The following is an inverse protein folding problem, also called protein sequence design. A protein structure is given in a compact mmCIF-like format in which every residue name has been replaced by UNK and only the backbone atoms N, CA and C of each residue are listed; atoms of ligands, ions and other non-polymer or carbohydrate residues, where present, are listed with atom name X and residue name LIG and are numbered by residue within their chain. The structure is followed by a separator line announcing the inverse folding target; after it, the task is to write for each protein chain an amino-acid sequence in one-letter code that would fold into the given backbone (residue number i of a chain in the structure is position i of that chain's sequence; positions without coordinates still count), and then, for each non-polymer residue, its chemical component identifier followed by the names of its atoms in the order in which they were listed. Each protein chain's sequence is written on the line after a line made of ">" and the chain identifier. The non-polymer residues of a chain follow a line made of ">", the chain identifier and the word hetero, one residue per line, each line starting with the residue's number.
data_IF_776575365562
#
_entry.id   IF_776575365562
#
_cell.length_a   1.000
_cell.length_b   1.000
_cell.length_c   1.000
_cell.angle_alpha   90.00
_cell.angle_beta   90.00
_cell.angle_gamma   90.00
#
_symmetry.space_group_name_H-M   'P 1'
#
loop_
_entity.id
_entity.type
_entity.pdbx_description
1 polymer ?
#
# COMPACT_ATOMS: atom_id res chain seq x y z
N UNK A 1 -25.68 20.01 -30.37
CA UNK A 1 -24.86 19.32 -30.19
C UNK A 1 -23.91 19.30 -29.09
N UNK A 2 -23.60 20.88 -28.86
CA UNK A 2 -22.70 21.26 -28.15
C UNK A 2 -23.26 21.12 -26.30
N UNK A 3 -24.52 21.65 -26.41
CA UNK A 3 -25.46 21.44 -25.22
C UNK A 3 -25.39 20.04 -24.59
N UNK A 4 -25.41 19.28 -25.66
CA UNK A 4 -26.11 17.85 -25.13
C UNK A 4 -24.31 17.01 -24.42
N UNK A 5 -23.59 17.20 -25.32
CA UNK A 5 -22.28 16.93 -24.57
C UNK A 5 -21.83 17.50 -23.51
N UNK A 6 -22.15 18.83 -22.97
CA UNK A 6 -22.00 19.32 -21.78
C UNK A 6 -22.58 19.03 -20.62
N UNK A 7 -24.37 18.22 -20.72
CA UNK A 7 -25.00 17.97 -20.24
C UNK A 7 -24.44 16.40 -20.09
N UNK A 8 -23.96 15.54 -20.27
CA UNK A 8 -23.33 14.33 -20.37
C UNK A 8 -21.89 14.33 -19.63
N UNK A 9 -21.18 15.43 -19.76
CA UNK A 9 -20.06 15.94 -19.19
C UNK A 9 -20.55 15.76 -17.64
N UNK A 10 -21.21 16.96 -17.59
CA UNK A 10 -21.80 17.11 -15.77
C UNK A 10 -22.22 16.21 -14.98
N UNK A 11 -23.06 15.12 -16.03
CA UNK A 11 -23.70 14.01 -15.43
C UNK A 11 -23.03 13.14 -15.39
N UNK A 12 -21.67 12.55 -16.02
CA UNK A 12 -20.28 11.58 -16.27
C UNK A 12 -19.77 12.09 -14.95
N UNK A 13 -19.12 13.68 -14.62
CA UNK A 13 -18.59 14.15 -13.53
C UNK A 13 -19.61 14.16 -12.29
N UNK A 14 -20.92 14.20 -12.24
CA UNK A 14 -21.59 14.10 -10.98
C UNK A 14 -21.62 12.65 -10.65
N UNK A 15 -21.39 11.71 -11.16
CA UNK A 15 -22.09 10.05 -11.40
C UNK A 15 -20.22 9.63 -10.45
N UNK A 16 -19.31 10.29 -10.88
CA UNK A 16 -17.83 10.04 -10.54
C UNK A 16 -17.85 10.97 -9.39
N UNK A 17 -18.27 12.34 -9.20
CA UNK A 17 -17.98 12.80 -7.82
C UNK A 17 -18.81 11.97 -6.53
N UNK A 18 -20.34 11.35 -7.15
CA UNK A 18 -20.97 10.68 -5.94
C UNK A 18 -20.06 9.32 -5.75
N UNK A 19 -19.80 8.49 -6.25
CA UNK A 19 -18.91 7.21 -6.56
C UNK A 19 -18.03 7.65 -5.61
N UNK A 20 -17.43 8.91 -5.79
CA UNK A 20 -16.45 9.16 -4.89
C UNK A 20 -16.22 9.56 -3.32
N UNK A 21 -17.51 9.95 -3.26
CA UNK A 21 -18.42 10.18 -1.94
C UNK A 21 -18.49 8.85 -1.21
N UNK A 22 -19.52 8.06 -1.59
CA UNK A 22 -19.58 6.96 -0.89
C UNK A 22 -18.46 5.66 -0.46
N UNK A 23 -17.46 5.83 -1.64
CA UNK A 23 -16.13 5.29 -0.96
C UNK A 23 -15.15 6.02 0.31
N UNK A 24 -15.91 7.32 0.45
CA UNK A 24 -15.45 8.24 1.65
C UNK A 24 -15.35 7.17 2.96
N UNK A 25 -14.56 7.18 3.50
CA UNK A 25 -14.68 6.89 5.26
C UNK A 25 -15.92 7.64 5.63
N UNK A 26 -16.76 7.20 6.48
CA UNK A 26 -17.92 8.11 7.37
C UNK A 26 -17.88 8.96 8.09
N UNK A 27 -18.02 10.16 8.05
CA UNK A 27 -17.55 11.19 8.93
C UNK A 27 -17.88 10.78 10.28
N UNK A 28 -18.64 10.02 11.05
CA UNK A 28 -18.88 9.76 12.47
C UNK A 28 -17.56 8.89 12.76
N UNK A 29 -17.18 8.11 11.85
CA UNK A 29 -16.44 7.35 12.37
C UNK A 29 -14.72 7.88 12.27
N UNK A 30 -14.24 9.28 11.69
CA UNK A 30 -13.04 10.07 12.30
C UNK A 30 -12.52 9.84 13.34
N UNK A 31 -11.14 9.11 13.09
CA UNK A 31 -10.22 8.87 14.52
C UNK A 31 -10.98 7.86 15.49
N UNK A 32 -12.36 7.47 15.23
CA UNK A 32 -12.52 7.00 16.11
C UNK A 32 -12.54 5.32 16.25
N UNK A 33 -11.64 4.61 17.07
CA UNK A 33 -11.81 3.31 17.32
C UNK A 33 -12.18 2.30 16.50
N UNK A 34 -11.82 1.34 15.12
CA UNK A 34 -12.02 0.63 14.61
C UNK A 34 -11.89 -0.33 14.58
N UNK A 35 -11.89 -1.69 15.06
CA UNK A 35 -12.06 -3.16 14.56
C UNK A 35 -12.28 -3.56 13.63
N UNK A 36 -11.28 -4.37 12.81
CA UNK A 36 -11.39 -4.98 11.78
C UNK A 36 -10.21 -6.30 11.73
N UNK A 37 -10.41 -7.32 10.68
CA UNK A 37 -9.61 -8.23 10.54
C UNK A 37 -8.85 -7.82 8.59
N UNK A 38 -7.76 -8.05 8.74
CA UNK A 38 -6.85 -7.54 7.51
C UNK A 38 -5.68 -8.21 7.40
N UNK A 39 -5.28 -8.42 6.31
CA UNK A 39 -4.35 -9.31 5.97
C UNK A 39 -2.73 -8.15 5.28
N UNK A 40 -1.73 -7.70 5.63
CA UNK A 40 -1.05 -7.13 5.71
C UNK A 40 -0.74 -7.48 3.71
N UNK A 41 -0.24 -6.25 3.38
CA UNK A 41 -0.13 -6.01 1.68
C UNK A 41 1.25 -5.36 1.79
N UNK A 42 2.04 -5.97 0.49
CA UNK A 42 3.23 -5.66 -0.04
C UNK A 42 4.06 -5.76 0.84
N UNK A 43 5.02 -4.97 1.16
CA UNK A 43 6.50 -5.16 2.46
C UNK A 43 6.43 -3.82 3.04
N UNK A 44 5.86 -3.97 4.47
CA UNK A 44 6.32 -3.00 5.41
C UNK A 44 7.67 -1.83 4.94
N UNK A 45 7.22 -0.25 4.75
CA UNK A 45 7.86 0.76 4.71
C UNK A 45 8.36 0.83 6.58
N UNK A 46 9.15 1.03 6.64
CA UNK A 46 10.82 1.58 7.85
C UNK A 46 10.98 2.65 7.84
N UNK A 47 10.18 4.10 8.54
CA UNK A 47 9.99 5.32 8.26
C UNK A 47 10.63 5.52 9.77
N UNK A 48 11.03 6.87 9.77
CA UNK A 48 12.07 7.93 11.29
C UNK A 48 11.37 7.23 12.44
N UNK A 49 9.63 7.52 12.51
CA UNK A 49 8.69 7.50 13.59
C UNK A 49 8.17 6.22 13.45
N UNK A 50 8.14 5.29 12.61
CA UNK A 50 7.27 3.86 12.94
C UNK A 50 7.23 2.92 11.36
N UNK A 51 6.55 1.96 11.54
CA UNK A 51 6.40 1.45 10.25
C UNK A 51 5.03 2.00 9.36
N UNK A 52 5.04 2.02 7.96
CA UNK A 52 3.94 2.57 7.46
C UNK A 52 3.35 1.25 6.33
N UNK A 53 2.77 0.53 6.97
CA UNK A 53 2.10 -0.72 5.85
C UNK A 53 0.64 -0.77 4.98
N UNK A 54 0.32 -1.47 4.35
CA UNK A 54 -0.92 -1.38 3.90
C UNK A 54 -1.86 -2.60 4.09
N UNK A 55 -3.07 -2.67 4.63
CA UNK A 55 -4.00 -3.43 5.13
C UNK A 55 -4.93 -3.84 3.80
N UNK A 56 -5.29 -4.93 3.53
CA UNK A 56 -6.47 -5.33 2.90
C UNK A 56 -7.22 -5.54 4.05
N UNK A 57 -8.76 -5.10 3.68
CA UNK A 57 -9.59 -5.13 4.85
C UNK A 57 -10.60 -6.23 4.20
N UNK A 58 -10.45 -7.28 5.21
CA UNK A 58 -10.92 -8.20 4.72
C UNK A 58 -12.38 -8.07 5.47
N UNK A 59 -12.90 -8.06 7.02
CA UNK A 59 -13.99 -7.70 7.47
C UNK A 59 -13.99 -6.52 8.73
N UNK A 60 -14.74 -5.71 8.50
CA UNK A 60 -14.61 -5.08 9.63
C UNK A 60 -15.50 -5.36 10.78
N UNK A 61 -14.96 -5.35 12.35
CA UNK A 61 -15.67 -5.92 13.09
C UNK A 61 -16.08 -4.28 13.78
N UNK A 62 -16.55 -3.83 13.97
CA UNK A 62 -17.17 -3.02 14.33
C UNK A 62 -18.75 -2.37 13.52
N UNK A 63 -19.70 -2.86 13.96
CA UNK A 63 -20.92 -3.05 13.72
C UNK A 63 -21.32 -0.71 13.13
N UNK A 64 -21.80 -0.75 11.91
CA UNK A 64 -22.28 0.33 11.20
C UNK A 64 -20.90 0.95 10.16
N UNK A 65 -19.71 0.15 9.95
CA UNK A 65 -18.57 0.94 9.56
C UNK A 65 -18.00 -0.10 8.51
N UNK A 66 -18.13 1.23 7.03
CA UNK A 66 -17.55 0.24 5.98
C UNK A 66 -16.22 0.73 5.82
N UNK A 67 -15.20 -0.01 5.85
CA UNK A 67 -13.50 0.49 5.40
C UNK A 67 -13.94 0.24 4.32
N UNK A 68 -12.64 1.20 3.25
CA UNK A 68 -12.25 0.64 2.03
C UNK A 68 -11.80 -0.71 2.22
N UNK A 69 -11.70 -1.24 0.75
CA UNK A 69 -10.54 -2.78 0.71
C UNK A 69 -9.04 -2.28 1.12
N UNK A 70 -8.92 -1.28 0.96
CA UNK A 70 -6.88 -1.19 1.45
C UNK A 70 -6.99 0.01 1.82
N UNK A 71 -6.64 -0.11 3.08
CA UNK A 71 -6.19 1.10 3.68
C UNK A 71 -4.52 1.36 4.65
N UNK A 72 -4.20 2.19 4.94
CA UNK A 72 -2.53 2.91 4.89
C UNK A 72 -2.43 2.73 6.88
N UNK A 73 -1.95 1.88 6.96
CA UNK A 73 -1.91 2.18 8.46
C UNK A 73 -0.20 2.68 9.25
N UNK A 74 0.06 3.40 10.07
CA UNK A 74 1.01 3.79 10.91
C UNK A 74 1.62 3.09 11.83
N UNK A 75 2.33 2.30 12.16
CA UNK A 75 2.61 1.46 13.57
C UNK A 75 3.82 2.39 13.96
N UNK A 76 3.62 3.40 14.97
CA UNK A 76 4.78 4.11 16.05
C UNK A 76 5.24 2.97 17.16
N UNK A 77 4.59 1.86 17.28
CA UNK A 77 5.26 0.81 17.85
C UNK A 77 6.37 0.12 17.62
N UNK A 78 6.60 0.18 16.29
CA UNK A 78 7.50 -0.55 15.41
C UNK A 78 6.95 -2.06 15.66
N UNK A 79 6.54 -2.74 15.95
CA UNK A 79 6.27 -4.02 15.70
C UNK A 79 6.23 -5.15 14.30
N UNK A 80 7.23 -5.77 14.63
CA UNK A 80 6.77 -6.67 13.53
C UNK A 80 5.65 -6.98 12.56
N UNK A 81 5.56 -6.94 11.21
CA UNK A 81 4.64 -7.18 10.51
C UNK A 81 4.53 -7.93 9.57
N UNK A 82 4.81 -9.24 9.14
CA UNK A 82 5.51 -9.96 8.37
C UNK A 82 4.86 -9.47 7.34
N UNK A 83 4.87 -9.52 5.61
CA UNK A 83 4.36 -9.89 4.30
C UNK A 83 3.25 -10.90 4.12
N UNK A 84 1.84 -10.33 4.12
CA UNK A 84 1.07 -11.24 3.86
C UNK A 84 0.47 -12.15 4.87
N UNK A 85 1.06 -11.43 6.14
CA UNK A 85 0.37 -12.65 7.78
C UNK A 85 -1.29 -11.43 7.83
N UNK A 86 -1.89 -12.03 8.22
CA UNK A 86 -3.33 -12.20 8.62
C UNK A 86 -3.38 -11.13 10.01
N UNK A 87 -4.32 -10.14 10.57
CA UNK A 87 -3.99 -9.82 11.96
C UNK A 87 -5.56 -9.16 12.03
N UNK A 88 -5.83 -9.60 13.32
CA UNK A 88 -7.24 -8.82 13.85
C UNK A 88 -6.61 -7.56 14.49
N UNK A 89 -7.32 -6.37 14.45
CA UNK A 89 -6.73 -4.97 15.52
C UNK A 89 -7.89 -3.70 15.14
N UNK A 90 -7.88 -3.29 16.06
CA UNK A 90 -8.48 -1.79 16.19
C UNK A 90 -7.00 -0.66 15.97
N UNK A 91 -7.61 0.07 15.13
CA UNK A 91 -6.94 1.25 14.73
C UNK A 91 -8.27 2.49 14.03
N UNK A 92 -7.14 3.35 14.70
CA UNK A 92 -8.21 4.60 14.28
C UNK A 92 -7.43 5.43 13.07
N UNK A 93 -8.72 5.89 11.97
CA UNK A 93 -8.53 6.12 10.60
C UNK A 93 -9.07 7.61 10.71
N UNK A 94 -8.42 8.50 9.55
CA UNK A 94 -8.34 9.53 9.02
C UNK A 94 -8.97 9.58 7.29
N UNK A 95 -9.73 9.95 6.70
CA UNK A 95 -9.89 9.68 5.26
C UNK A 95 -8.67 10.58 4.91
N UNK A 96 -7.92 10.08 3.83
CA UNK A 96 -6.83 10.70 3.32
C UNK A 96 -7.76 11.88 2.18
N UNK A 97 -7.23 13.08 2.87
CA UNK A 97 -8.19 14.03 2.12
C UNK A 97 -6.31 14.42 1.20
N UNK A 98 -6.31 14.76 0.01
CA UNK A 98 -5.24 15.50 -0.88
C UNK A 98 -5.41 16.73 -0.25
N UNK A 99 -4.23 17.41 0.02
CA UNK A 99 -3.93 18.94 -0.12
C UNK A 99 -3.73 18.58 -1.90
N UNK A 100 -5.08 19.13 -2.57
CA UNK A 100 -4.67 19.62 -4.21
C UNK A 100 -3.56 20.61 -4.07
N UNK A 101 -2.69 20.22 -4.07
CA UNK A 101 -1.65 21.15 -4.75
C UNK A 101 -1.67 21.40 -6.02
N UNK A 102 -1.78 22.79 -6.60
CA UNK A 102 -2.58 23.28 -7.90
C UNK A 102 -0.97 22.99 -8.83
N UNK A 103 0.30 22.85 -8.27
CA UNK A 103 1.68 23.05 -8.33
C UNK A 103 2.46 21.84 -8.17
N UNK A 104 2.02 20.82 -7.55
CA UNK A 104 2.62 19.49 -7.19
C UNK A 104 1.61 17.93 -7.60
N UNK A 105 2.67 17.29 -7.55
CA UNK A 105 2.20 16.02 -7.79
C UNK A 105 1.03 15.60 -6.96
N UNK A 106 0.27 14.97 -7.92
CA UNK A 106 -1.35 14.87 -7.15
C UNK A 106 -1.49 13.48 -6.43
N UNK A 107 -1.22 13.29 -5.03
CA UNK A 107 -0.74 12.34 -3.97
C UNK A 107 -2.40 11.22 -4.08
N UNK A 108 -3.15 12.57 -4.17
CA UNK A 108 -4.36 11.82 -3.77
C UNK A 108 -5.04 11.30 -4.90
N UNK A 109 -4.68 11.48 -6.21
CA UNK A 109 -5.02 10.94 -6.87
C UNK A 109 -4.16 9.75 -7.25
N UNK A 110 -3.15 9.68 -7.00
CA UNK A 110 -2.42 8.33 -7.06
C UNK A 110 -2.25 7.26 -6.22
N UNK A 111 -2.69 7.89 -4.36
CA UNK A 111 -2.60 6.87 -4.01
C UNK A 111 -5.03 6.25 -3.72
N UNK A 112 -5.19 6.94 -4.61
CA UNK A 112 -6.82 6.52 -4.68
C UNK A 112 -6.86 5.77 -5.95
N UNK A 113 -5.55 5.60 -7.09
CA UNK A 113 -5.01 4.43 -7.91
C UNK A 113 -4.51 3.09 -7.06
N UNK A 114 -4.19 3.75 -5.64
CA UNK A 114 -3.97 2.22 -4.86
C UNK A 114 -4.95 1.99 -4.62
N UNK A 115 -6.09 2.09 -4.70
CA UNK A 115 -7.26 2.18 -3.64
C UNK A 115 -6.93 2.62 -2.06
N UNK A 116 -6.03 3.57 -1.38
CA UNK A 116 -5.05 3.78 -0.40
C UNK A 116 -6.66 4.76 -0.15
N UNK A 117 -7.58 4.85 0.90
CA UNK A 117 -8.78 5.52 0.67
C UNK A 117 -8.84 6.29 2.06
N UNK A 118 -8.08 5.46 3.08
CA UNK A 118 -8.21 5.53 4.77
C UNK A 118 -6.41 5.73 4.88
N UNK A 119 -6.12 6.35 5.85
CA UNK A 119 -5.21 6.27 6.46
C UNK A 119 -5.02 6.34 8.37
N UNK A 120 -4.29 5.68 8.87
CA UNK A 120 -4.42 5.52 10.33
C UNK A 120 -3.38 5.03 11.11
N UNK A 121 -3.78 4.65 12.33
CA UNK A 121 -2.99 4.65 13.34
C UNK A 121 -2.96 3.29 14.31
N UNK A 122 -1.85 2.67 14.18
CA UNK A 122 -1.89 1.30 14.85
C UNK A 122 -2.90 1.27 16.58
N UNK A 123 -3.95 0.77 16.85
CA UNK A 123 -3.82 0.57 18.31
C UNK A 123 -3.21 -0.43 19.26
N UNK A 124 -3.28 -0.02 20.25
CA UNK A 124 -2.36 -1.32 21.28
C UNK A 124 -2.69 -3.11 21.35
N UNK A 125 -4.63 -3.09 21.00
CA UNK A 125 -4.87 -4.29 20.81
C UNK A 125 -4.50 -4.66 19.29
N UNK A 126 -3.82 -5.89 19.10
CA UNK A 126 -3.70 -6.56 18.04
C UNK A 126 -3.06 -7.87 17.85
N UNK A 127 -3.78 -8.89 17.24
CA UNK A 127 -3.14 -10.10 17.91
C UNK A 127 -3.00 -10.66 15.70
N UNK A 128 -2.21 -11.82 15.71
CA UNK A 128 -1.80 -12.06 14.75
C UNK A 128 -3.01 -13.45 14.59
N UNK A 129 -3.14 -13.39 13.45
CA UNK A 129 -4.40 -14.96 12.69
C UNK A 129 -3.52 -15.47 12.10
N UNK A 130 -4.29 -16.90 11.99
CA UNK A 130 -3.91 -17.71 11.04
C UNK A 130 -3.90 -17.28 9.73
N UNK A 131 -2.75 -17.49 8.92
CA UNK A 131 -2.26 -16.63 7.70
C UNK A 131 -3.17 -17.13 6.50
N UNK A 132 -3.82 -16.57 5.76
CA UNK A 132 -4.72 -16.68 4.68
C UNK A 132 -3.59 -17.47 3.80
N UNK A 133 -4.33 -18.55 3.36
CA UNK A 133 -3.91 -19.17 1.66
C UNK A 133 -4.17 -18.83 0.12
N UNK A 134 -4.21 -17.36 0.13
CA UNK A 134 -4.10 -16.43 -0.82
C UNK A 134 -2.84 -16.12 -1.60
N UNK A 135 -2.90 -16.63 -3.15
CA UNK A 135 -1.47 -16.39 -3.89
C UNK A 135 -1.05 -15.16 -3.48
N UNK A 136 -1.59 -13.84 -3.27
CA UNK A 136 -0.89 -12.68 -3.12
C UNK A 136 -0.19 -12.41 -1.85
N UNK A 137 -0.51 -12.94 -0.85
CA UNK A 137 -0.03 -13.06 0.55
C UNK A 137 0.74 -14.43 0.64
N UNK A 138 0.64 -15.01 -0.30
CA UNK A 138 2.20 -15.90 -0.52
C UNK A 138 3.23 -15.16 -1.45
N UNK A 139 2.70 -14.25 -2.23
CA UNK A 139 3.91 -13.79 -3.05
C UNK A 139 4.45 -12.72 -2.21
N UNK A 140 3.31 -11.90 -1.17
CA UNK A 140 4.25 -10.80 -0.34
C UNK A 140 5.07 -11.65 1.01
N UNK A 141 4.82 -13.02 1.03
CA UNK A 141 5.56 -13.97 2.40
C UNK A 141 6.87 -14.12 1.64
N UNK A 142 6.60 -14.73 0.38
CA UNK A 142 8.05 -14.86 -0.76
C UNK A 142 8.74 -13.68 -0.95
N UNK A 143 8.39 -12.62 -1.12
CA UNK A 143 9.05 -11.42 -1.44
C UNK A 143 9.88 -10.96 0.31
N UNK A 144 8.75 -11.16 1.49
CA UNK A 144 9.50 -11.33 2.40
C UNK A 144 10.68 -12.02 2.66
N UNK A 145 10.54 -13.03 2.75
CA UNK A 145 11.62 -13.90 2.71
C UNK A 145 13.02 -13.74 2.06
N UNK A 146 12.66 -13.57 0.16
CA UNK A 146 14.00 -13.14 -0.59
C UNK A 146 14.96 -11.94 0.39
N UNK A 147 14.05 -10.68 0.60
CA UNK A 147 14.49 -9.90 1.60
C UNK A 147 15.41 -9.94 2.90
N UNK A 148 14.88 -10.85 3.22
CA UNK A 148 15.34 -10.99 4.37
C UNK A 148 16.52 -12.44 4.17
N UNK A 149 16.83 -13.09 3.37
CA UNK A 149 18.24 -13.63 2.52
C UNK A 149 18.70 -12.38 2.41
N UNK A 150 18.61 -11.79 1.57
CA UNK A 150 19.51 -10.85 1.13
C UNK A 150 20.43 -9.97 2.58
N UNK A 151 19.63 -9.75 3.00
CA UNK A 151 19.78 -8.98 4.53
C UNK A 151 20.91 -9.88 4.86
N UNK A 152 20.37 -11.39 5.50
CA UNK A 152 21.21 -12.58 6.00
C UNK A 152 23.14 -12.31 5.29
N UNK A 153 22.48 -12.69 3.88
CA UNK A 153 24.10 -12.59 3.34
C UNK A 153 24.81 -11.86 3.19
N UNK A 154 24.28 -10.75 2.86
CA UNK A 154 25.09 -9.10 2.73
C UNK A 154 25.28 -8.18 4.19
N UNK A 155 24.59 -8.79 5.18
CA UNK A 155 25.01 -7.82 6.03
C UNK A 155 23.73 -6.60 6.08
N UNK A 156 23.21 -6.00 7.20
CA UNK A 156 22.30 -5.27 6.73
C UNK A 156 22.90 -3.79 6.54
N UNK A 157 22.75 -3.17 5.48
CA UNK A 157 23.23 -1.57 5.18
C UNK A 157 22.63 -1.62 3.57
N UNK A 158 23.50 -0.73 3.33
CA UNK A 158 23.18 0.11 1.85
C UNK A 158 22.64 -0.51 0.41
N UNK A 159 24.01 -1.87 0.90
CA UNK A 159 23.96 -3.04 -0.53
C UNK A 159 22.98 -3.93 -0.36
N UNK A 160 22.71 -4.40 0.92
CA UNK A 160 21.40 -5.25 0.70
C UNK A 160 19.97 -4.45 0.72
N UNK A 161 20.03 -3.19 0.83
CA UNK A 161 18.57 -2.52 0.14
C UNK A 161 18.74 -2.17 -1.46
N UNK A 162 19.79 -1.72 -1.69
CA UNK A 162 20.26 -1.86 -3.07
C UNK A 162 20.29 -3.16 -4.06
N UNK A 163 20.65 -3.93 -3.56
CA UNK A 163 20.47 -5.31 -3.74
C UNK A 163 18.73 -6.00 -3.87
N UNK A 164 18.19 -5.71 -3.15
CA UNK A 164 16.85 -6.10 -2.53
C UNK A 164 15.66 -5.04 -3.59
N UNK A 165 15.93 -3.90 -3.37
CA UNK A 165 15.23 -3.05 -4.20
C UNK A 165 15.70 -3.45 -6.04
N UNK A 166 16.45 -3.41 -6.60
CA UNK A 166 17.05 -4.34 -7.76
C UNK A 166 15.78 -5.39 -8.17
N UNK A 167 16.28 -6.37 -7.12
CA UNK A 167 15.90 -7.91 -7.36
C UNK A 167 14.45 -8.27 -7.00
N UNK A 168 13.97 -7.60 -5.73
CA UNK A 168 12.43 -8.00 -5.46
C UNK A 168 11.43 -6.92 -5.24
N UNK A 169 12.06 -5.67 -5.66
CA UNK A 169 11.44 -4.17 -5.75
C UNK A 169 11.32 -3.73 -4.25
N UNK A 170 12.04 -4.12 -3.43
CA UNK A 170 12.08 -3.61 -1.87
C UNK A 170 12.87 -2.22 -2.02
N UNK A 171 12.41 -1.18 -2.63
CA UNK A 171 12.44 0.00 -2.90
C UNK A 171 13.04 0.89 -1.59
N UNK A 172 12.11 0.99 -0.57
CA UNK A 172 11.43 1.54 0.73
C UNK A 172 12.53 1.22 1.73
N UNK A 173 13.39 0.10 1.58
CA UNK A 173 14.75 0.17 2.81
C UNK A 173 15.63 1.11 2.39
N UNK A 174 15.94 1.22 0.75
CA UNK A 174 16.90 2.28 -0.03
C UNK A 174 16.70 3.90 0.87
N UNK A 175 18.43 4.14 1.56
CA UNK A 175 18.04 5.73 2.36
C UNK A 175 17.59 6.70 1.57
N UNK A 176 17.38 7.85 2.49
CA UNK A 176 17.17 8.72 1.31
C UNK A 176 18.22 9.52 0.77
N UNK A 177 19.28 9.80 1.60
CA UNK A 177 20.42 9.88 1.13
C UNK A 177 20.58 8.96 -0.40
N UNK A 178 20.80 7.95 -0.99
CA UNK A 178 20.96 7.34 -1.76
C UNK A 178 20.13 7.62 -2.52
N UNK A 179 18.88 8.36 -2.60
CA UNK A 179 17.75 8.07 -3.52
C UNK A 179 18.03 10.21 -3.90
N UNK A 180 18.51 10.61 -3.10
CA UNK A 180 18.78 11.85 -3.59
C UNK A 180 20.34 11.93 -4.30
N UNK A 181 21.30 10.99 -4.52
CA UNK A 181 22.63 10.65 -4.72
C UNK A 181 21.70 10.04 -6.19
N UNK A 182 20.83 9.26 -6.70
CA UNK A 182 20.66 8.60 -7.90
C UNK A 182 19.93 9.51 -8.43
N UNK A 183 18.92 10.53 -8.00
CA UNK A 183 18.70 12.17 -8.19
C UNK A 183 19.46 12.77 -9.04
N UNK A 184 20.66 12.94 -8.35
CA UNK A 184 21.71 13.98 -8.97
C UNK A 184 22.48 13.54 -9.96
N UNK A 185 22.86 11.87 -9.78
CA UNK A 185 23.21 11.14 -11.26
C UNK A 185 22.56 10.50 -12.05
N UNK A 186 20.98 11.11 -12.31
CA UNK A 186 20.17 10.84 -12.96
C UNK A 186 19.77 9.32 -13.09
N UNK A 187 20.33 8.58 -12.55
CA UNK A 187 20.16 7.19 -11.81
C UNK A 187 18.77 6.54 -11.46
N UNK A 188 17.58 7.31 -10.92
CA UNK A 188 16.67 6.94 -10.49
C UNK A 188 15.46 6.50 -11.03
N UNK A 189 15.99 6.36 -12.55
CA UNK A 189 15.15 5.24 -13.42
C UNK A 189 15.39 3.64 -13.49
N UNK A 190 16.94 3.52 -12.99
CA UNK A 190 17.44 2.10 -12.96
C UNK A 190 16.62 1.47 -11.72
N UNK A 191 16.85 2.35 -10.57
CA UNK A 191 16.31 1.58 -9.48
C UNK A 191 14.38 1.59 -9.61
N UNK A 192 13.99 2.48 -10.52
CA UNK A 192 13.08 1.94 -10.60
C UNK A 192 12.48 0.86 -12.09
N UNK A 193 13.22 0.84 -13.10
CA UNK A 193 12.49 0.16 -14.58
C UNK A 193 12.88 -1.18 -13.96
N UNK A 194 13.82 -1.66 -12.89
CA UNK A 194 14.23 -3.05 -12.31
C UNK A 194 12.85 -3.56 -11.91
N UNK A 195 12.29 -2.94 -10.65
CA UNK A 195 11.20 -3.71 -10.28
C UNK A 195 9.40 -4.07 -11.63
N UNK A 196 9.34 -3.04 -12.94
CA UNK A 196 8.54 -3.25 -12.97
C UNK A 196 8.20 -4.35 -14.30
N UNK A 197 10.05 -4.34 -15.24
CA UNK A 197 10.01 -5.23 -15.48
C UNK A 197 10.13 -6.88 -14.93
N UNK A 198 10.33 -7.24 -13.97
CA UNK A 198 10.20 -8.42 -13.13
C UNK A 198 8.55 -8.88 -13.01
N UNK A 199 8.02 -7.93 -12.38
CA UNK A 199 6.50 -7.69 -11.99
C UNK A 199 5.71 -8.19 -13.49
N UNK A 200 6.09 -7.39 -14.43
CA UNK A 200 5.20 -7.84 -15.53
C UNK A 200 6.12 -9.20 -15.95
N UNK A 201 7.14 -10.10 -15.94
CA UNK A 201 7.46 -11.14 -16.38
C UNK A 201 7.10 -12.03 -15.44
N UNK A 202 6.65 -11.92 -14.53
CA UNK A 202 6.02 -12.34 -13.04
C UNK A 202 4.50 -12.69 -13.00
N UNK A 203 3.83 -11.58 -13.82
CA UNK A 203 2.48 -11.35 -14.08
C UNK A 203 2.28 -12.18 -15.59
N UNK A 204 2.62 -12.50 -16.66
CA UNK A 204 2.77 -13.20 -17.81
C UNK A 204 2.57 -14.90 -17.13
N UNK A 205 3.40 -15.31 -16.22
CA UNK A 205 3.16 -16.69 -15.62
C UNK A 205 1.99 -17.32 -15.23
N UNK A 206 0.37 -16.07 -15.01
CA UNK A 206 -0.59 -16.70 -14.86
C UNK A 206 -1.46 -17.38 -15.89
N UNK A 207 -0.78 -17.24 -17.04
CA UNK A 207 -1.36 -17.64 -18.06
C UNK A 207 -1.21 -19.21 -18.30
N UNK A 208 -0.34 -19.72 -18.19
CA UNK A 208 0.59 -20.94 -18.29
C UNK A 208 0.19 -22.11 -17.76
N UNK A 209 -0.07 -21.70 -16.10
CA UNK A 209 -0.59 -22.62 -15.42
C UNK A 209 -2.22 -22.97 -14.99
N UNK A 210 -3.06 -22.29 -15.39
CA UNK A 210 -4.41 -22.85 -15.92
C UNK A 210 -4.53 -23.77 -17.37
N UNK A 211 -3.97 -23.88 -17.88
CA UNK A 211 -4.19 -24.73 -18.90
C UNK A 211 -3.53 -26.26 -18.94
N UNK A 212 -3.84 -26.98 -17.73
CA UNK A 212 -3.96 -28.13 -17.51
C UNK A 212 -5.08 -28.81 -16.09
#
# INVERSE_FOLDING_TARGET
>A
MLALCLLMGLGYAALRAQWRLEQALPPAWWQQPVEMVATVRGLPDPGEYGVRLVLEVERTLTPGVALPERVQLHDYQRRDWPPGSRWQLGARFKPRRGSANAFGFDAERWLWSEGLLASGSAGKARQRLQDRGDLMAWVDRWRGGQVARIERVLGAGRESALVAALTVGAQQRVAREDWQLFAATGLTHIVSVSGLHITMLAGWLPGFALGW
#
